data_IF_476161578453
#
_entry.id   IF_476161578453
#
_cell.length_a   1.000
_cell.length_b   1.000
_cell.length_c   1.000
_cell.angle_alpha   90.00
_cell.angle_beta   90.00
_cell.angle_gamma   90.00
#
_symmetry.space_group_name_H-M   'P 1'
#
loop_
_entity.id
_entity.type
_entity.pdbx_description
1 polymer ?
#
# COMPACT_ATOMS: atom_id res chain seq x y z
N UNK A 1 -13.66 10.13 15.98
CA UNK A 1 -12.34 9.41 15.43
C UNK A 1 -12.99 7.83 15.07
N UNK A 2 -14.32 7.89 15.66
CA UNK A 2 -14.62 5.73 15.35
C UNK A 2 -14.44 5.57 13.88
N UNK A 3 -15.04 6.30 12.68
CA UNK A 3 -15.08 6.44 11.36
C UNK A 3 -13.61 6.21 11.10
N UNK A 4 -13.07 7.37 11.19
CA UNK A 4 -11.91 7.52 10.92
C UNK A 4 -10.86 6.19 10.88
N UNK A 5 -10.89 5.53 12.27
CA UNK A 5 -10.47 4.39 12.78
C UNK A 5 -10.78 3.43 11.60
N UNK A 6 -11.56 2.84 11.23
CA UNK A 6 -12.02 1.87 10.20
C UNK A 6 -11.54 2.37 9.04
N UNK A 7 -11.48 3.28 8.48
CA UNK A 7 -10.75 3.90 7.43
C UNK A 7 -9.06 3.78 7.27
N UNK A 8 -8.65 3.89 7.96
CA UNK A 8 -7.17 3.21 8.07
C UNK A 8 -6.89 1.88 8.70
N UNK A 9 -8.16 1.19 9.22
CA UNK A 9 -7.61 -0.34 9.08
C UNK A 9 -8.12 -0.25 7.67
N UNK A 10 -8.67 -0.37 6.97
CA UNK A 10 -9.17 -0.85 5.30
C UNK A 10 -7.53 -0.60 4.73
N UNK A 11 -7.34 0.69 4.64
CA UNK A 11 -5.65 0.95 4.38
C UNK A 11 -4.51 0.09 4.94
N UNK A 12 -4.57 -0.19 6.10
CA UNK A 12 -4.08 -1.07 6.81
C UNK A 12 -4.02 -2.33 6.31
N UNK A 13 -5.35 -2.74 5.94
CA UNK A 13 -5.32 -3.94 5.62
C UNK A 13 -4.76 -4.68 4.28
N UNK A 14 -5.15 -3.46 2.89
CA UNK A 14 -4.78 -3.67 2.11
C UNK A 14 -2.76 -4.04 1.79
N UNK A 15 -2.23 -3.21 3.05
CA UNK A 15 -0.75 -3.38 3.18
C UNK A 15 -0.37 -4.85 2.72
N UNK A 16 -1.12 -5.87 3.29
CA UNK A 16 -0.77 -7.34 2.78
C UNK A 16 -1.27 -7.86 1.38
N UNK A 17 -1.94 -6.75 0.50
CA UNK A 17 -1.79 -7.09 -1.13
C UNK A 17 -0.71 -7.15 -1.57
N UNK A 18 0.48 -6.59 -1.59
CA UNK A 18 1.71 -6.40 -1.98
C UNK A 18 2.58 -8.25 -1.81
N UNK A 19 2.40 -8.20 -0.18
CA UNK A 19 3.04 -9.97 -0.15
C UNK A 19 1.73 -10.86 -1.10
N UNK A 20 0.88 -10.66 -0.97
CA UNK A 20 -0.03 -11.60 -1.68
C UNK A 20 0.16 -11.59 -3.26
N UNK A 21 0.58 -10.30 -3.75
CA UNK A 21 0.05 -10.37 -5.55
C UNK A 21 1.70 -10.63 -5.79
N UNK A 22 2.61 -9.88 -5.22
CA UNK A 22 4.06 -10.23 -5.50
C UNK A 22 5.00 -11.85 -5.58
N UNK A 23 4.39 -12.41 -4.47
CA UNK A 23 4.94 -13.56 -4.24
C UNK A 23 4.37 -14.70 -3.72
N UNK A 24 2.39 -14.85 -3.45
CA UNK A 24 2.16 -16.01 -3.33
C UNK A 24 0.86 -16.21 -4.67
N UNK A 25 0.25 -15.39 -5.55
CA UNK A 25 -0.53 -15.53 -6.66
C UNK A 25 0.55 -15.67 -7.91
N UNK A 26 -0.12 -16.55 -8.34
CA UNK A 26 1.32 -17.01 -9.79
C UNK A 26 0.96 -15.76 -10.50
N UNK A 27 -0.22 -15.72 -11.34
CA UNK A 27 -0.57 -15.15 -12.51
C UNK A 27 -0.06 -13.47 -12.01
N UNK A 28 0.26 -12.72 -10.65
CA UNK A 28 0.75 -11.75 -10.63
C UNK A 28 1.99 -11.89 -10.35
N UNK A 29 2.17 -12.67 -9.68
CA UNK A 29 3.93 -12.62 -9.48
C UNK A 29 4.98 -13.33 -9.78
N UNK A 30 4.57 -13.49 -11.05
CA UNK A 30 5.60 -13.58 -12.27
C UNK A 30 5.80 -12.50 -12.72
N UNK A 31 5.29 -11.05 -12.58
CA UNK A 31 5.76 -9.82 -12.67
C UNK A 31 6.45 -9.35 -11.69
N UNK A 32 6.01 -9.85 -11.13
CA UNK A 32 7.33 -9.15 -9.58
C UNK A 32 8.49 -10.21 -9.24
N UNK A 33 8.64 -10.65 -7.80
CA UNK A 33 9.44 -11.46 -7.46
C UNK A 33 9.97 -12.70 -8.45
N UNK A 34 9.07 -13.32 -9.24
CA UNK A 34 9.44 -14.52 -9.44
C UNK A 34 9.82 -14.44 -10.82
N UNK A 35 9.40 -13.07 -11.51
CA UNK A 35 10.02 -12.60 -12.81
C UNK A 35 11.64 -13.02 -13.12
N UNK A 36 11.76 -13.97 -14.13
CA UNK A 36 13.24 -14.18 -14.58
C UNK A 36 14.00 -12.93 -15.14
N UNK A 37 13.56 -12.01 -15.98
CA UNK A 37 13.80 -11.17 -16.35
C UNK A 37 14.33 -10.00 -15.11
N UNK A 38 13.61 -9.66 -14.17
CA UNK A 38 14.08 -9.01 -13.00
C UNK A 38 16.04 -9.40 -12.29
N UNK A 39 16.49 -8.22 -12.24
CA UNK A 39 17.63 -8.31 -12.09
C UNK A 39 17.50 -8.67 -10.56
N UNK A 40 18.72 -9.81 -9.73
CA UNK A 40 18.42 -10.46 -8.24
C UNK A 40 18.70 -8.80 -7.41
N UNK A 41 18.86 -7.61 -7.50
CA UNK A 41 18.55 -6.49 -6.90
C UNK A 41 17.01 -5.58 -6.95
N UNK A 42 16.76 -5.88 -7.92
CA UNK A 42 14.96 -5.44 -7.90
C UNK A 42 14.37 -6.27 -7.45
N UNK A 43 14.57 -7.72 -7.21
CA UNK A 43 13.99 -8.67 -6.71
C UNK A 43 13.99 -8.55 -5.15
N UNK A 44 15.49 -7.77 -4.60
CA UNK A 44 15.45 -7.26 -2.78
C UNK A 44 14.79 -6.39 -2.61
N UNK A 45 14.58 -5.31 -3.69
CA UNK A 45 13.70 -4.06 -3.21
C UNK A 45 12.46 -4.63 -3.57
N UNK A 46 11.71 -5.52 -4.10
CA UNK A 46 10.67 -6.01 -3.93
C UNK A 46 10.34 -6.64 -2.55
N UNK A 47 10.76 -7.59 -2.26
CA UNK A 47 10.99 -8.27 -1.29
C UNK A 47 11.14 -7.28 -0.17
N UNK A 48 11.84 -6.52 0.37
CA UNK A 48 11.79 -5.00 1.13
C UNK A 48 10.54 -4.37 1.11
N UNK A 49 9.84 -4.10 -0.18
CA UNK A 49 8.65 -3.32 -0.28
C UNK A 49 7.52 -4.05 0.73
N UNK A 50 7.08 -5.18 -0.41
CA UNK A 50 6.33 -6.61 0.52
C UNK A 50 6.19 -6.15 2.12
N UNK A 51 7.60 -6.41 2.64
CA UNK A 51 7.76 -6.62 3.72
C UNK A 51 7.39 -5.56 4.55
N UNK A 52 8.03 -4.49 4.24
CA UNK A 52 7.58 -2.85 4.27
C UNK A 52 5.67 -2.94 4.93
N UNK A 53 5.52 -2.95 3.54
CA UNK A 53 3.65 -3.37 3.94
C UNK A 53 3.34 -4.01 4.73
N UNK A 54 3.59 -5.11 5.18
CA UNK A 54 3.62 -6.21 5.73
C UNK A 54 3.16 -5.91 7.03
N UNK A 55 4.72 -5.55 7.56
CA UNK A 55 4.96 -4.72 8.74
C UNK A 55 4.37 -3.51 9.33
N UNK A 56 4.04 -2.64 8.28
CA UNK A 56 3.38 -1.07 8.52
C UNK A 56 2.07 -1.47 8.57
N UNK A 57 1.25 -1.96 8.11
CA UNK A 57 -0.14 -2.79 7.92
C UNK A 57 -0.60 -3.22 9.29
N UNK A 58 0.45 -4.48 9.56
CA UNK A 58 0.44 -5.02 11.12
C UNK A 58 0.33 -3.91 12.42
N UNK A 59 1.51 -3.19 12.23
CA UNK A 59 1.67 -1.89 13.35
C UNK A 59 0.46 -1.15 13.89
N UNK A 60 -0.40 -0.23 12.20
CA UNK A 60 -1.30 0.05 11.93
C UNK A 60 -2.62 -0.53 12.49
N UNK A 61 -2.32 -1.50 12.66
CA UNK A 61 -3.48 -2.38 12.86
C UNK A 61 -3.53 -2.84 14.62
N UNK A 62 -2.18 -3.01 15.18
CA UNK A 62 -2.04 -3.04 16.65
C UNK A 62 -2.34 -1.75 17.46
N UNK A 63 -1.93 -0.79 16.70
CA UNK A 63 -1.82 0.80 16.87
C UNK A 63 -3.74 1.02 17.41
N UNK A 64 -4.28 0.87 16.17
CA UNK A 64 -5.95 1.17 15.81
C UNK A 64 -6.44 0.13 16.62
N UNK A 65 -6.72 -1.12 16.84
CA UNK A 65 -7.51 -1.76 18.17
C UNK A 65 -6.80 -2.20 19.26
N UNK A 66 -5.52 -1.85 19.69
CA UNK A 66 -5.04 -2.30 20.41
C UNK A 66 -5.60 -1.91 22.17
N UNK A 67 -5.15 -2.04 22.62
CA UNK A 67 -5.85 -2.03 24.17
C UNK A 67 -6.28 -1.04 24.97
N UNK A 68 -5.42 0.19 24.71
CA UNK A 68 -5.29 1.56 24.83
C UNK A 68 -6.53 2.39 24.27
N UNK A 69 -7.08 3.45 24.57
CA UNK A 69 -7.56 4.64 24.61
C UNK A 69 -7.41 5.00 23.18
N UNK A 70 -7.66 5.41 21.69
CA UNK A 70 -7.13 5.62 20.72
C UNK A 70 -7.10 7.36 20.72
N UNK A 71 -6.14 7.89 20.88
CA UNK A 71 -5.64 9.49 21.19
C UNK A 71 -5.84 9.89 19.62
N UNK A 72 -5.75 11.17 19.17
CA UNK A 72 -5.55 11.62 18.05
C UNK A 72 -3.97 12.10 17.46
N UNK A 73 -3.12 11.90 18.57
CA UNK A 73 -1.19 11.52 17.96
C UNK A 73 -1.27 10.26 17.51
N UNK A 74 -1.72 9.16 18.63
CA UNK A 74 -2.00 7.53 18.50
C UNK A 74 -2.29 7.23 16.96
N UNK A 75 -3.43 7.66 16.85
CA UNK A 75 -4.24 7.57 15.68
C UNK A 75 -3.41 7.79 14.48
N UNK A 76 -2.93 9.04 14.35
CA UNK A 76 -2.03 9.75 13.43
C UNK A 76 -0.35 8.79 13.05
N UNK A 77 0.10 8.68 13.80
CA UNK A 77 0.91 7.75 13.95
C UNK A 77 0.55 6.06 13.34
N UNK A 78 -0.60 5.41 13.51
CA UNK A 78 -1.28 4.44 13.06
C UNK A 78 -1.14 4.89 11.38
N UNK A 79 -2.07 6.30 11.22
CA UNK A 79 -1.95 6.50 10.05
C UNK A 79 -1.09 6.79 8.91
N UNK A 80 -0.11 7.14 9.13
CA UNK A 80 2.00 7.02 8.65
C UNK A 80 1.67 5.72 8.92
N UNK A 81 2.04 4.68 9.73
CA UNK A 81 1.91 3.32 9.59
C UNK A 81 1.57 2.73 8.33
N UNK A 82 0.45 2.74 8.48
CA UNK A 82 0.15 1.92 7.51
C UNK A 82 -0.60 2.90 6.08
N UNK A 83 -0.52 3.91 5.55
CA UNK A 83 -0.16 4.80 4.51
C UNK A 83 1.12 5.22 3.62
N UNK A 84 2.23 5.23 4.67
CA UNK A 84 3.57 5.76 4.24
C UNK A 84 3.63 4.38 2.85
N UNK A 85 3.43 3.42 2.74
CA UNK A 85 3.82 2.33 1.39
C UNK A 85 3.02 2.91 0.86
N UNK A 86 1.95 3.19 0.50
CA UNK A 86 0.80 3.65 -0.83
C UNK A 86 1.11 5.05 -1.23
N UNK A 87 1.53 6.09 -0.11
CA UNK A 87 2.12 7.52 -0.40
C UNK A 87 3.35 7.26 -1.02
N UNK A 88 4.54 6.47 -0.66
CA UNK A 88 5.55 6.11 -1.06
C UNK A 88 5.24 5.37 -2.77
N UNK A 89 4.53 4.72 -2.89
CA UNK A 89 4.19 4.14 -4.41
C UNK A 89 3.71 5.14 -5.33
N UNK A 90 2.63 6.08 -4.70
CA UNK A 90 2.20 6.94 -5.39
C UNK A 90 3.09 8.02 -5.95
N UNK A 91 4.52 8.34 -5.36
CA UNK A 91 5.35 9.50 -5.49
C UNK A 91 6.52 8.42 -6.38
N UNK A 92 6.28 7.13 -6.51
CA UNK A 92 8.08 6.51 -6.74
C UNK A 92 7.92 6.96 -8.52
N UNK A 93 6.89 7.43 -8.97
CA UNK A 93 6.82 7.52 -10.65
C UNK A 93 7.69 9.11 -10.95
N UNK A 94 7.74 9.54 -9.99
CA UNK A 94 8.28 10.73 -10.36
C UNK A 94 10.15 10.45 -10.19
N UNK A 95 10.05 9.28 -10.06
CA UNK A 95 11.98 9.24 -9.78
C UNK A 95 12.11 8.48 -11.56
N UNK A 96 13.00 8.83 -11.84
CA UNK A 96 13.34 8.25 -13.57
C UNK A 96 13.10 6.74 -13.65
N UNK A 97 13.08 5.98 -14.65
CA UNK A 97 12.78 4.85 -14.75
C UNK A 97 12.25 4.14 -14.19
N UNK A 98 11.40 4.57 -13.22
CA UNK A 98 10.06 3.77 -12.56
C UNK A 98 8.70 3.51 -13.85
N UNK A 99 8.31 2.52 -13.53
CA UNK A 99 6.96 2.21 -13.87
C UNK A 99 6.13 1.84 -13.03
N UNK A 100 4.64 1.44 -13.32
CA UNK A 100 3.94 1.24 -13.04
C UNK A 100 3.72 -0.91 -13.12
N UNK A 101 3.99 -1.19 -14.82
CA UNK A 101 3.92 -2.10 -15.02
C UNK A 101 5.00 -2.08 -16.12
N UNK A 102 5.74 -3.51 -16.37
CA UNK A 102 7.16 -3.47 -16.46
C UNK A 102 6.49 -3.50 -18.40
N UNK A 103 7.32 -3.45 -19.67
CA UNK A 103 7.15 -3.27 -21.24
C UNK A 103 6.54 -4.46 -21.29
N UNK A 104 7.11 -5.54 -20.79
CA UNK A 104 6.60 -6.94 -21.43
C UNK A 104 4.96 -7.60 -20.88
N UNK A 105 4.39 -6.84 -20.06
CA UNK A 105 3.38 -7.03 -19.29
C UNK A 105 2.37 -6.30 -19.73
N UNK A 106 2.63 -4.98 -20.66
CA UNK A 106 1.89 -4.15 -20.77
C UNK A 106 0.37 -4.60 -21.55
N UNK A 107 0.45 -5.67 -22.28
CA UNK A 107 -0.79 -6.16 -22.80
C UNK A 107 -1.72 -7.40 -22.24
N UNK A 108 -1.00 -7.95 -21.20
CA UNK A 108 -1.43 -8.96 -20.54
C UNK A 108 -2.19 -7.84 -19.06
N UNK A 109 -1.68 -6.94 -18.64
CA UNK A 109 -2.50 -6.23 -17.31
C UNK A 109 -3.54 -4.95 -17.82
N UNK A 110 -4.67 -5.63 -16.82
CA UNK A 110 -5.97 -4.90 -17.24
C UNK A 110 -5.63 -3.65 -16.41
N UNK A 111 -6.29 -3.00 -17.68
CA UNK A 111 -6.06 -1.01 -17.13
C UNK A 111 -7.37 -0.58 -17.10
N UNK A 112 -7.97 -0.84 -15.60
CA UNK A 112 -9.49 -0.55 -15.46
C UNK A 112 -9.46 1.59 -15.61
N UNK A 113 -10.07 2.57 -16.17
CA UNK A 113 -10.04 3.61 -15.81
C UNK A 113 -8.77 3.76 -16.69
N UNK A 114 -8.05 3.08 -17.38
CA UNK A 114 -6.85 3.94 -17.86
C UNK A 114 -5.31 3.49 -17.51
N UNK A 115 -5.51 2.82 -15.88
CA UNK A 115 -5.07 2.89 -15.20
C UNK A 115 -4.48 1.51 -14.50
N UNK A 116 -3.33 1.06 -14.75
CA UNK A 116 -2.58 -0.32 -13.88
C UNK A 116 -3.53 -0.59 -12.28
N UNK A 117 -4.13 -2.12 -12.15
CA UNK A 117 -4.75 -2.26 -10.85
C UNK A 117 -4.28 -1.51 -9.66
N UNK A 118 -2.51 -2.02 -9.37
CA UNK A 118 -2.24 -1.35 -8.49
C UNK A 118 -1.74 0.62 -8.17
N UNK A 119 -2.08 0.76 -9.58
CA UNK A 119 -1.96 2.31 -9.03
C UNK A 119 -3.67 2.85 -9.09
N UNK A 120 -4.77 2.26 -9.65
CA UNK A 120 -5.91 2.67 -9.44
C UNK A 120 -6.19 2.36 -7.57
N UNK A 121 -5.60 1.09 -6.75
CA UNK A 121 -5.62 0.82 -5.40
C UNK A 121 -4.90 1.80 -5.15
N UNK A 122 -3.54 2.05 -5.08
CA UNK A 122 -2.83 2.44 -4.66
C UNK A 122 -3.71 4.59 -4.69
N UNK A 123 -4.23 4.98 -5.38
CA UNK A 123 -4.61 6.19 -5.47
C UNK A 123 -6.34 6.49 -4.40
N UNK A 124 -6.89 5.21 -4.23
CA UNK A 124 -7.97 5.08 -3.73
C UNK A 124 -7.57 4.93 -2.31
N UNK A 125 -6.64 4.46 -2.21
CA UNK A 125 -6.00 4.51 -0.34
C UNK A 125 -5.51 5.37 -0.33
N UNK A 126 -4.61 6.66 -1.06
CA UNK A 126 -4.52 7.65 -0.45
C UNK A 126 -5.51 8.53 -0.22
N UNK A 127 -6.16 8.49 -1.45
CA UNK A 127 -7.89 9.58 -0.77
C UNK A 127 -8.22 8.43 0.38
N UNK A 128 -8.64 7.55 0.76
CA UNK A 128 -9.58 6.82 2.19
C UNK A 128 -9.03 7.26 2.90
N UNK A 129 -7.27 7.35 2.88
CA UNK A 129 -6.36 8.49 3.97
C UNK A 129 -6.53 9.01 4.23
N UNK A 130 -6.40 10.21 3.22
CA UNK A 130 -7.04 11.57 3.42
C UNK A 130 -7.89 11.87 3.87
N UNK A 131 -9.56 11.61 3.74
CA UNK A 131 -10.67 11.28 4.19
C UNK A 131 -10.72 10.90 5.61
N UNK A 132 -9.90 9.89 6.17
CA UNK A 132 -9.90 9.30 7.45
C UNK A 132 -9.01 9.81 8.79
N UNK A 133 -8.16 11.34 7.88
CA UNK A 133 -7.02 12.11 8.84
C UNK A 133 -7.64 13.68 8.84
N UNK A 134 -8.98 13.60 7.91
CA UNK A 134 -9.48 15.26 8.08
C UNK A 134 -10.54 14.48 8.80
N UNK A 135 -11.41 13.67 8.92
CA UNK A 135 -12.48 13.40 9.86
C UNK A 135 -11.70 13.22 10.70
N UNK A 136 -10.59 12.53 11.52
CA UNK A 136 -10.24 12.24 12.95
C UNK A 136 -9.65 13.98 13.39
N UNK A 137 -9.16 14.73 12.31
CA UNK A 137 -8.98 15.94 13.09
C UNK A 137 -10.18 16.90 13.35
N UNK A 138 -11.01 16.59 12.47
CA UNK A 138 -12.71 17.59 12.57
C UNK A 138 -13.16 17.00 13.66
N UNK A 139 -13.13 15.67 14.33
CA UNK A 139 -13.88 14.41 15.05
C UNK A 139 -13.32 14.06 16.45
N UNK A 140 -11.79 15.37 16.58
CA UNK A 140 -10.60 14.52 17.84
C UNK A 140 -10.76 15.86 18.43
#
# INVERSE_FOLDING_TARGET
>A
MEIAKFLVAIVAIFNFGGFVADALVPATSKQHLWNPHWPPHAKFHNGQTMLMGFFGGGLSLTILFGTQTLTLPTFLIAAVAGGSYFVAMALATLFPGTAWTDPEFVAETPHPLGLAPQQLVTYLLCLVLLAAVALAVATG
#
